data_IF_988322219263
#
_entry.id   IF_988322219263
#
_cell.length_a   1.000
_cell.length_b   1.000
_cell.length_c   1.000
_cell.angle_alpha   90.00
_cell.angle_beta   90.00
_cell.angle_gamma   90.00
#
_symmetry.space_group_name_H-M   'P 1'
#
loop_
_entity.id
_entity.type
_entity.pdbx_description
1 polymer ?
#
# COMPACT_ATOMS: atom_id res chain seq x y z
N UNK A 1 6.94 -23.53 5.56
CA UNK A 1 6.91 -24.44 4.71
C UNK A 1 5.35 -25.02 5.20
N UNK A 2 4.52 -24.74 6.09
CA UNK A 2 4.20 -25.93 6.91
C UNK A 2 2.38 -25.70 6.98
N UNK A 3 2.44 -24.20 6.39
CA UNK A 3 0.99 -24.06 6.26
C UNK A 3 -0.34 -24.69 5.58
N UNK A 4 -0.87 -25.53 6.27
CA UNK A 4 -2.24 -26.27 5.42
C UNK A 4 -2.94 -25.22 4.26
N UNK A 5 -3.40 -25.74 3.38
CA UNK A 5 -4.41 -24.69 2.73
C UNK A 5 -5.23 -23.79 2.88
N UNK A 6 -6.13 -24.29 4.05
CA UNK A 6 -6.29 -22.97 4.38
C UNK A 6 -5.43 -21.92 4.97
N UNK A 7 -4.73 -21.99 6.11
CA UNK A 7 -3.83 -20.98 6.45
C UNK A 7 -3.45 -20.41 5.70
N UNK A 8 -2.56 -21.23 4.18
CA UNK A 8 -2.35 -20.12 3.44
C UNK A 8 -2.84 -19.55 2.78
N UNK A 9 -4.40 -19.49 2.90
CA UNK A 9 -5.21 -19.20 1.66
C UNK A 9 -5.45 -16.77 3.04
N UNK A 10 -5.50 -17.72 4.16
CA UNK A 10 -5.36 -16.40 5.37
C UNK A 10 -4.21 -15.75 5.35
N UNK A 11 -3.55 -15.84 4.99
CA UNK A 11 -2.14 -15.34 4.67
C UNK A 11 -1.59 -14.34 3.72
N UNK A 12 -2.20 -14.87 2.19
CA UNK A 12 -2.50 -13.92 1.32
C UNK A 12 -4.25 -13.04 1.43
N UNK A 13 -5.27 -12.87 1.99
CA UNK A 13 -5.95 -12.49 2.21
C UNK A 13 -5.43 -11.72 2.93
N UNK A 14 -4.66 -11.84 3.93
CA UNK A 14 -4.23 -10.87 5.54
C UNK A 14 -2.92 -9.65 4.42
N UNK A 15 -1.91 -10.36 4.09
CA UNK A 15 -1.42 -9.30 3.03
C UNK A 15 -1.83 -8.68 2.07
N UNK A 16 -2.93 -8.90 1.56
CA UNK A 16 -3.61 -8.14 0.42
C UNK A 16 -4.69 -6.89 0.93
N UNK A 17 -4.64 -7.49 2.51
CA UNK A 17 -6.07 -6.79 2.80
C UNK A 17 -4.83 -5.54 3.63
N UNK A 18 -4.15 -6.20 4.17
CA UNK A 18 -2.72 -4.65 4.64
C UNK A 18 -2.65 -3.85 3.37
N UNK A 19 -2.26 -4.22 2.50
CA UNK A 19 -1.62 -3.31 0.91
C UNK A 19 -3.18 -2.09 1.03
N UNK A 20 -4.61 -2.56 0.86
CA UNK A 20 -5.57 -1.87 0.98
C UNK A 20 -5.57 -0.72 1.72
N UNK A 21 -5.79 -1.45 3.18
CA UNK A 21 -5.74 -0.64 4.73
C UNK A 21 -4.58 0.97 4.33
N UNK A 22 -3.35 -0.21 3.99
CA UNK A 22 -2.24 1.04 4.13
C UNK A 22 -2.58 2.20 2.97
N UNK A 23 -2.98 1.80 1.74
CA UNK A 23 -3.33 2.93 0.76
C UNK A 23 -4.47 3.79 1.34
N UNK A 24 -5.27 3.47 1.82
CA UNK A 24 -6.39 4.14 2.99
C UNK A 24 -5.88 5.19 3.75
N UNK A 25 -5.11 5.01 4.34
CA UNK A 25 -4.35 5.58 5.40
C UNK A 25 -3.58 6.62 4.93
N UNK A 26 -3.36 6.39 3.51
CA UNK A 26 -2.27 7.21 3.09
C UNK A 26 -2.58 8.33 2.36
N UNK A 27 -4.00 8.19 2.13
CA UNK A 27 -4.90 8.96 1.51
C UNK A 27 -5.49 10.05 2.52
N UNK A 28 -5.94 9.21 3.75
CA UNK A 28 -6.79 10.34 4.50
C UNK A 28 -5.56 10.50 4.89
N UNK A 29 -4.41 10.66 5.45
CA UNK A 29 -3.38 11.54 5.96
C UNK A 29 -2.62 12.33 4.64
N UNK A 30 -2.31 12.18 3.44
CA UNK A 30 -1.43 13.08 2.99
C UNK A 30 -2.12 13.75 1.43
N UNK A 31 -3.62 13.19 1.14
CA UNK A 31 -4.23 13.46 0.13
C UNK A 31 -5.67 14.14 0.85
N UNK A 32 -5.98 14.09 2.25
CA UNK A 32 -6.86 14.66 2.63
C UNK A 32 -8.09 13.90 2.03
N UNK A 33 -9.37 14.13 2.90
CA UNK A 33 -10.75 14.29 2.74
C UNK A 33 -11.22 15.34 2.36
N UNK A 34 -11.15 15.89 0.65
CA UNK A 34 -11.46 17.10 0.01
C UNK A 34 -12.40 16.65 -1.27
N UNK A 35 -13.54 17.44 -1.42
CA UNK A 35 -14.50 17.10 -2.10
C UNK A 35 -13.93 17.96 -3.29
N UNK A 36 -13.77 17.90 -4.47
CA UNK A 36 -13.22 18.27 -5.91
C UNK A 36 -14.83 18.43 -6.19
N UNK A 37 -15.34 19.81 -6.24
CA UNK A 37 -16.48 20.37 -6.49
C UNK A 37 -17.60 19.79 -6.19
N UNK A 38 -18.36 19.24 -7.05
CA UNK A 38 -19.73 18.81 -7.17
C UNK A 38 -19.49 17.07 -6.47
N UNK A 39 -18.52 16.53 -6.59
CA UNK A 39 -18.07 15.07 -6.60
C UNK A 39 -18.68 14.84 -4.75
N UNK A 40 -19.12 13.83 -4.47
CA UNK A 40 -19.21 12.91 -3.59
C UNK A 40 -17.95 12.76 -2.66
N UNK A 41 -17.63 13.21 -1.29
CA UNK A 41 -16.81 12.58 -0.21
C UNK A 41 -16.10 11.03 -0.79
N UNK A 42 -17.48 10.46 -0.53
CA UNK A 42 -16.81 9.14 -0.75
C UNK A 42 -16.24 8.62 -2.35
N UNK A 43 -16.83 8.98 -3.20
CA UNK A 43 -16.57 8.96 -4.52
C UNK A 43 -14.99 9.10 -4.76
N UNK A 44 -14.79 10.56 -4.42
CA UNK A 44 -13.82 11.10 -4.71
C UNK A 44 -12.06 9.80 -3.61
N UNK A 45 -12.76 9.89 -2.45
CA UNK A 45 -11.68 9.25 -1.10
C UNK A 45 -11.60 7.87 -2.12
N UNK A 46 -12.62 6.86 -2.93
CA UNK A 46 -12.82 5.83 -3.91
C UNK A 46 -11.57 5.48 -4.48
N UNK A 47 -11.82 7.14 -5.00
CA UNK A 47 -10.93 7.13 -6.66
C UNK A 47 -9.14 7.10 -6.22
N UNK A 48 -9.32 8.35 -5.12
CA UNK A 48 -7.79 8.19 -4.64
C UNK A 48 -7.08 7.58 -4.03
N UNK A 49 -7.76 6.06 -3.63
CA UNK A 49 -7.63 4.93 -2.65
C UNK A 49 -7.52 4.08 -4.07
N UNK A 50 -7.99 3.48 -5.21
CA UNK A 50 -7.14 3.11 -6.18
C UNK A 50 -6.52 3.31 -6.99
N UNK A 51 -6.04 4.85 -7.02
CA UNK A 51 -5.26 5.15 -7.69
C UNK A 51 -3.95 4.91 -6.95
N UNK A 52 -3.67 5.07 -5.71
CA UNK A 52 -2.62 5.06 -5.00
C UNK A 52 -2.49 3.19 -4.60
N UNK A 53 -3.80 2.46 -4.50
CA UNK A 53 -3.35 0.93 -4.90
C UNK A 53 -3.15 0.19 -6.09
N UNK A 54 -3.25 0.93 -7.17
CA UNK A 54 -2.44 0.74 -8.75
C UNK A 54 -0.98 1.18 -8.59
N UNK A 55 -0.26 2.32 -8.08
CA UNK A 55 1.24 2.55 -7.68
C UNK A 55 1.44 1.01 -6.84
N UNK A 56 0.81 0.72 -6.31
CA UNK A 56 1.75 -0.26 -5.37
C UNK A 56 1.83 -1.46 -6.33
N UNK A 57 0.34 -1.65 -6.41
CA UNK A 57 0.93 -2.73 -7.63
C UNK A 57 1.93 -2.53 -8.77
N UNK A 58 1.59 -1.47 -9.36
CA UNK A 58 3.00 -1.41 -10.24
C UNK A 58 4.19 -1.11 -9.59
N UNK A 59 4.39 -0.69 -8.72
CA UNK A 59 5.55 -0.74 -8.20
C UNK A 59 6.30 -1.84 -7.71
N UNK A 60 5.45 -3.18 -7.29
CA UNK A 60 5.82 -4.58 -7.26
C UNK A 60 6.17 -5.55 -8.47
N UNK A 61 5.21 -4.54 -9.56
CA UNK A 61 5.30 -5.40 -11.03
C UNK A 61 7.03 -4.75 -11.47
N UNK A 62 7.10 -3.58 -11.07
CA UNK A 62 8.41 -2.71 -12.40
C UNK A 62 9.89 -3.01 -11.59
N UNK A 63 9.72 -3.16 -9.82
CA UNK A 63 11.23 -3.09 -9.15
C UNK A 63 11.56 -4.74 -9.25
N UNK A 64 12.81 -4.85 -9.39
CA UNK A 64 13.51 -6.12 -8.93
C UNK A 64 14.11 -6.16 -7.10
N UNK A 65 13.67 -7.70 -6.38
CA UNK A 65 13.68 -7.68 -5.30
C UNK A 65 15.05 -6.71 -4.61
N UNK A 66 15.25 -6.14 -3.85
CA UNK A 66 16.36 -5.14 -3.10
C UNK A 66 17.16 -6.23 -2.22
N UNK A 67 17.79 -6.50 -1.75
CA UNK A 67 18.75 -7.35 -1.02
C UNK A 67 18.37 -6.43 0.71
N UNK A 68 18.29 -7.31 2.03
CA UNK A 68 17.79 -6.69 3.20
C UNK A 68 18.99 -5.68 3.45
N UNK A 69 20.15 -5.72 3.08
CA UNK A 69 21.40 -4.72 3.83
C UNK A 69 21.52 -3.61 2.98
N UNK A 70 20.98 -3.48 1.72
CA UNK A 70 20.79 -2.17 0.64
C UNK A 70 19.40 -1.70 1.65
N UNK A 71 18.61 -2.20 1.78
CA UNK A 71 17.27 -1.35 2.68
C UNK A 71 17.33 -1.19 4.00
N UNK A 72 18.01 -1.85 4.53
CA UNK A 72 18.62 -1.13 6.09
C UNK A 72 19.31 -0.10 5.56
N UNK A 73 19.98 0.29 4.90
CA UNK A 73 20.99 1.13 4.73
C UNK A 73 20.57 2.12 4.44
N UNK A 74 19.52 1.93 3.45
CA UNK A 74 18.64 3.01 2.53
C UNK A 74 17.89 3.99 3.79
N UNK A 75 16.80 2.85 4.79
CA UNK A 75 16.23 3.12 5.81
C UNK A 75 16.90 4.39 6.84
N UNK A 76 17.98 3.43 7.24
CA UNK A 76 18.58 4.26 8.31
C UNK A 76 19.72 5.18 8.13
N UNK A 77 20.16 5.28 7.19
CA UNK A 77 21.40 6.81 6.56
C UNK A 77 20.66 7.92 5.79
N UNK A 78 19.50 7.79 5.35
CA UNK A 78 19.00 8.81 4.71
C UNK A 78 17.30 9.04 4.93
N UNK A 79 16.65 7.93 5.31
CA UNK A 79 15.38 8.28 5.35
C UNK A 79 15.39 8.88 7.11
N UNK A 80 15.72 8.19 8.52
CA UNK A 80 16.16 8.08 9.68
C UNK A 80 17.27 9.65 9.88
N UNK A 81 18.10 9.72 9.04
CA UNK A 81 18.90 10.71 9.73
C UNK A 81 18.43 12.77 9.71
#
# INVERSE_FOLDING_TARGET
IEYSAGGFALIFMAEYANILVMSLFSVVLFFGAGSVGSLSWDFVMMIKTLFVAFAFIWVRATLPRFRYDLLMGLTWKSFLP
#
